data_IF_662183409964
#
_entry.id   IF_662183409964
#
_cell.length_a   1.000
_cell.length_b   1.000
_cell.length_c   1.000
_cell.angle_alpha   90.00
_cell.angle_beta   90.00
_cell.angle_gamma   90.00
#
_symmetry.space_group_name_H-M   'P 1'
#
loop_
_entity.id
_entity.type
_entity.pdbx_description
1 polymer ?
#
# COMPACT_ATOMS: atom_id res chain seq x y z
N UNK A 1 0.28 2.83 -7.05
CA UNK A 1 1.56 2.44 -8.74
C UNK A 1 1.10 3.41 -9.63
N UNK A 2 2.00 3.36 -10.87
CA UNK A 2 2.54 4.16 -11.85
C UNK A 2 2.23 3.25 -12.73
N UNK A 3 1.19 2.78 -13.00
CA UNK A 3 0.95 1.90 -14.50
C UNK A 3 1.55 2.02 -15.40
N UNK A 4 1.41 3.43 -15.92
CA UNK A 4 1.69 3.88 -17.30
C UNK A 4 3.27 3.95 -17.52
N UNK A 5 3.64 4.88 -15.88
CA UNK A 5 5.22 4.63 -16.55
C UNK A 5 5.78 3.04 -15.97
N UNK A 6 5.26 2.46 -15.36
CA UNK A 6 5.66 1.14 -15.33
C UNK A 6 5.58 0.49 -16.57
N UNK A 7 4.63 0.25 -17.27
CA UNK A 7 4.47 -0.22 -19.00
C UNK A 7 5.47 0.40 -19.67
N UNK A 8 5.40 1.68 -20.00
CA UNK A 8 6.93 2.19 -20.23
C UNK A 8 7.82 1.81 -19.74
N UNK A 9 8.75 1.39 -18.68
CA UNK A 9 9.85 0.41 -18.06
C UNK A 9 9.54 -1.03 -19.02
N UNK A 10 8.69 -1.68 -18.43
CA UNK A 10 8.75 -2.60 -18.87
C UNK A 10 8.38 -3.50 -20.20
N UNK A 11 8.28 -2.48 -21.41
CA UNK A 11 8.12 -2.22 -22.47
C UNK A 11 9.60 -1.81 -23.26
N UNK A 12 10.25 -0.81 -22.57
CA UNK A 12 11.77 -0.53 -22.87
C UNK A 12 12.58 -1.78 -22.18
N UNK A 13 12.86 -2.20 -21.34
CA UNK A 13 13.44 -3.11 -21.47
C UNK A 13 13.20 -4.60 -21.89
N UNK A 14 11.94 -4.94 -22.15
CA UNK A 14 12.08 -5.89 -23.06
C UNK A 14 12.68 -5.58 -24.33
N UNK A 15 12.71 -4.39 -24.74
CA UNK A 15 13.16 -3.95 -26.41
C UNK A 15 14.58 -3.87 -25.94
N UNK A 16 15.28 -3.53 -25.01
CA UNK A 16 16.57 -3.70 -24.98
C UNK A 16 16.85 -5.15 -24.67
N UNK A 17 16.27 -5.81 -24.13
CA UNK A 17 16.89 -7.41 -24.25
C UNK A 17 17.08 -7.94 -25.44
N UNK A 18 16.11 -7.79 -26.56
CA UNK A 18 15.80 -7.80 -28.35
C UNK A 18 16.85 -6.79 -29.09
N UNK A 19 17.23 -5.52 -28.62
CA UNK A 19 18.60 -5.09 -29.65
C UNK A 19 19.68 -5.28 -29.15
N UNK A 20 19.92 -5.75 -27.89
CA UNK A 20 21.49 -5.77 -27.46
C UNK A 20 21.57 -4.94 -26.46
N UNK A 21 23.13 -4.58 -26.44
CA UNK A 21 23.50 -3.53 -25.19
C UNK A 21 23.47 -2.49 -25.96
N UNK A 22 22.83 -1.54 -25.05
CA UNK A 22 22.21 0.16 -24.80
C UNK A 22 22.96 0.78 -23.98
N UNK A 23 24.02 1.93 -24.20
CA UNK A 23 24.48 2.38 -23.28
C UNK A 23 23.01 2.96 -22.05
N UNK A 24 23.53 3.79 -21.16
CA UNK A 24 22.25 4.53 -20.30
C UNK A 24 21.33 5.39 -20.87
N UNK A 25 22.11 6.57 -21.27
CA UNK A 25 21.93 7.69 -22.68
C UNK A 25 20.84 7.20 -23.87
N UNK A 26 21.32 5.78 -24.58
CA UNK A 26 20.66 5.07 -25.36
C UNK A 26 19.06 4.50 -24.14
N UNK A 27 19.15 4.22 -23.85
CA UNK A 27 17.98 3.39 -22.61
C UNK A 27 17.19 4.72 -22.19
N UNK A 28 17.79 5.73 -21.92
CA UNK A 28 16.86 7.03 -21.63
C UNK A 28 15.76 7.24 -22.59
N UNK A 29 16.85 7.40 -23.76
CA UNK A 29 15.97 7.90 -25.24
C UNK A 29 15.09 7.07 -25.64
N UNK A 30 15.30 5.75 -25.18
CA UNK A 30 14.29 4.51 -25.52
C UNK A 30 13.52 4.62 -24.53
N UNK A 31 13.63 4.78 -23.28
CA UNK A 31 11.97 5.41 -22.89
C UNK A 31 11.27 6.55 -23.02
N UNK A 32 12.01 7.72 -23.31
CA UNK A 32 11.06 8.26 -23.82
C UNK A 32 10.15 8.40 -25.00
N UNK A 33 10.77 8.01 -25.88
CA UNK A 33 10.26 6.67 -27.53
C UNK A 33 8.72 6.16 -26.98
N UNK A 34 9.10 5.32 -25.84
CA UNK A 34 8.07 4.27 -25.65
C UNK A 34 6.98 5.20 -25.14
N UNK A 35 7.49 6.11 -23.83
CA UNK A 35 5.99 7.07 -23.19
C UNK A 35 5.61 8.16 -24.19
N UNK A 36 6.11 8.17 -25.35
CA UNK A 36 5.20 8.62 -26.25
C UNK A 36 4.06 8.39 -26.95
N UNK A 37 4.45 6.34 -26.95
CA UNK A 37 3.24 5.53 -27.91
C UNK A 37 3.33 4.29 -27.29
N UNK A 38 3.47 3.84 -25.70
CA UNK A 38 3.65 2.79 -25.17
C UNK A 38 2.87 1.82 -26.16
N UNK A 39 1.54 1.86 -27.08
CA UNK A 39 1.07 0.84 -27.81
C UNK A 39 2.11 0.31 -28.89
N UNK A 40 2.70 0.89 -29.34
CA UNK A 40 3.61 0.63 -30.33
C UNK A 40 5.03 -0.55 -30.12
N UNK A 41 4.97 -0.56 -28.79
CA UNK A 41 6.23 -1.10 -27.88
C UNK A 41 5.73 -2.35 -27.47
N UNK A 42 4.22 -2.79 -27.10
CA UNK A 42 3.66 -3.77 -26.82
C UNK A 42 3.89 -4.54 -27.50
N UNK A 43 5.00 -5.81 -27.82
CA UNK A 43 5.16 -7.06 -28.62
C UNK A 43 5.21 -8.40 -28.10
N UNK A 44 4.76 -8.72 -27.14
CA UNK A 44 4.45 -9.59 -26.49
C UNK A 44 2.58 -10.07 -25.57
N UNK A 45 2.14 -11.10 -25.28
CA UNK A 45 1.20 -11.38 -24.40
C UNK A 45 0.89 -11.09 -23.35
N UNK A 46 2.12 -10.86 -22.74
CA UNK A 46 2.91 -10.15 -20.70
C UNK A 46 2.36 -8.82 -20.73
N UNK A 47 2.70 -7.88 -22.00
CA UNK A 47 2.67 -6.42 -22.06
C UNK A 47 1.21 -6.17 -22.60
N UNK A 48 0.74 -7.11 -23.28
CA UNK A 48 -0.71 -6.51 -23.41
C UNK A 48 -1.48 -6.88 -22.65
N UNK A 49 -1.64 -8.17 -21.53
CA UNK A 49 -1.92 -8.40 -20.86
C UNK A 49 -1.83 -6.98 -19.67
N UNK A 50 -0.21 -6.60 -18.88
CA UNK A 50 -0.31 -5.44 -18.33
C UNK A 50 -0.45 -4.42 -18.76
N UNK A 51 -1.10 -4.19 -20.00
CA UNK A 51 -1.56 -2.66 -20.92
C UNK A 51 -3.24 -2.70 -20.34
N UNK A 52 -3.61 -3.80 -20.75
CA UNK A 52 -5.08 -3.85 -19.97
C UNK A 52 -5.64 -3.29 -18.83
N UNK A 53 -4.76 -4.36 -17.58
CA UNK A 53 -4.63 -4.01 -16.46
C UNK A 53 -4.60 -2.60 -16.48
N UNK A 54 -3.57 -1.68 -16.65
CA UNK A 54 -3.03 -0.72 -16.42
C UNK A 54 -4.65 0.09 -16.83
N UNK A 55 -5.06 -0.21 -18.47
CA UNK A 55 -6.14 0.52 -18.72
C UNK A 55 -7.28 0.41 -17.47
N UNK A 56 -7.66 -0.62 -17.20
CA UNK A 56 -8.65 -0.83 -15.81
C UNK A 56 -8.59 -0.69 -14.78
N UNK A 57 -7.46 -0.07 -13.99
CA UNK A 57 -7.18 0.54 -12.97
C UNK A 57 -7.30 2.30 -13.25
N UNK A 58 -6.91 3.09 -14.22
CA UNK A 58 -6.92 3.86 -14.79
C UNK A 58 -8.82 4.37 -14.93
N UNK A 59 -9.20 3.27 -15.54
CA UNK A 59 -10.74 3.53 -15.34
C UNK A 59 -11.67 3.56 -14.03
N UNK A 60 -11.36 2.83 -13.43
CA UNK A 60 -11.33 2.34 -11.96
C UNK A 60 -11.27 3.43 -11.24
N UNK A 61 -10.01 4.62 -11.28
CA UNK A 61 -10.30 5.51 -10.55
C UNK A 61 -10.48 6.64 -10.77
N UNK A 62 -10.25 6.95 -12.13
CA UNK A 62 -11.35 8.21 -12.96
C UNK A 62 -12.74 8.41 -13.02
N UNK A 63 -13.29 6.70 -12.68
CA UNK A 63 -14.81 6.52 -12.40
C UNK A 63 -15.17 7.12 -11.13
N UNK A 64 -14.19 6.93 -9.76
CA UNK A 64 -14.31 7.50 -8.17
C UNK A 64 -14.27 8.92 -8.06
N UNK A 65 -13.87 9.71 -9.07
CA UNK A 65 -13.11 11.13 -8.87
C UNK A 65 -14.16 12.37 -8.27
N UNK A 66 -15.93 11.91 -8.33
CA UNK A 66 -16.72 12.28 -8.18
C UNK A 66 -17.76 11.70 -7.11
N UNK A 67 -17.07 10.93 -6.19
CA UNK A 67 -17.65 9.96 -4.87
C UNK A 67 -18.50 10.93 -4.34
N UNK A 68 -17.85 12.39 -3.58
CA UNK A 68 -17.90 13.10 -2.44
C UNK A 68 -19.19 13.68 -2.71
N UNK A 69 -19.64 13.93 -3.80
CA UNK A 69 -21.08 14.36 -4.43
C UNK A 69 -22.54 13.30 -4.31
N UNK A 70 -22.15 12.24 -4.41
CA UNK A 70 -23.07 10.92 -4.26
C UNK A 70 -23.68 10.87 -2.88
N UNK A 71 -24.73 10.60 -2.07
CA UNK A 71 -25.25 9.80 -1.12
C UNK A 71 -24.84 8.46 -1.18
N UNK A 72 -24.72 7.61 -0.14
CA UNK A 72 -24.69 6.76 0.66
C UNK A 72 -24.87 5.26 -0.76
N UNK A 73 -26.40 5.64 -0.49
CA UNK A 73 -26.75 4.35 -1.59
C UNK A 73 -26.34 4.47 -3.08
N UNK A 74 -26.22 6.07 -4.04
CA UNK A 74 -25.85 6.30 -5.12
C UNK A 74 -23.97 5.81 -4.66
N UNK A 75 -22.96 6.03 -4.19
CA UNK A 75 -21.61 5.23 -3.88
C UNK A 75 -22.11 4.29 -4.15
N UNK A 76 -22.30 3.25 -2.91
CA UNK A 76 -22.51 1.76 -2.61
C UNK A 76 -22.83 1.65 -4.15
N UNK A 77 -23.80 2.09 -5.17
CA UNK A 77 -24.19 1.40 -6.77
C UNK A 77 -23.33 1.71 -7.62
N UNK A 78 -22.56 2.76 -7.70
CA UNK A 78 -21.07 3.39 -8.08
C UNK A 78 -19.74 2.46 -7.78
N UNK A 79 -19.68 2.21 -6.48
CA UNK A 79 -18.44 1.74 -6.37
C UNK A 79 -18.48 0.06 -7.30
N UNK A 80 -19.92 -0.76 -6.52
CA UNK A 80 -20.16 -1.79 -7.10
C UNK A 80 -20.00 -2.05 -8.66
N UNK A 81 -20.70 -1.01 -9.08
CA UNK A 81 -20.21 -0.80 -11.04
C UNK A 81 -18.86 -0.60 -11.42
N UNK A 82 -18.25 0.16 -10.44
CA UNK A 82 -16.76 0.16 -11.03
C UNK A 82 -16.23 -1.08 -11.26
N UNK A 83 -15.74 -1.95 -9.55
CA UNK A 83 -15.62 -3.07 -9.16
C UNK A 83 -16.27 -4.29 -10.16
N UNK A 84 -17.21 -4.23 -10.63
CA UNK A 84 -17.81 -4.90 -11.64
C UNK A 84 -16.62 -4.82 -12.94
N UNK A 85 -16.41 -3.47 -13.29
CA UNK A 85 -15.81 -3.66 -14.69
C UNK A 85 -13.95 -3.79 -14.67
N UNK A 86 -14.21 -3.24 -13.44
CA UNK A 86 -12.15 -3.56 -13.05
C UNK A 86 -12.26 -5.45 -12.73
N UNK A 87 -12.66 -5.87 -12.42
CA UNK A 87 -12.95 -7.77 -12.47
C UNK A 87 -12.97 -8.24 -14.04
N UNK A 88 -13.51 -7.69 -14.72
CA UNK A 88 -13.69 -7.87 -16.45
C UNK A 88 -12.53 -7.41 -16.90
N UNK A 89 -11.97 -6.33 -16.65
CA UNK A 89 -10.79 -5.97 -17.23
C UNK A 89 -9.61 -6.51 -16.88
N UNK A 90 -9.66 -7.22 -15.18
CA UNK A 90 -8.66 -8.58 -14.93
C UNK A 90 -8.78 -9.03 -15.61
N UNK A 91 -9.41 -9.87 -15.70
CA UNK A 91 -10.43 -11.07 -16.40
C UNK A 91 -9.73 -10.96 -18.38
N UNK A 92 -9.94 -9.40 -18.68
CA UNK A 92 -9.19 -9.73 -20.21
C UNK A 92 -7.95 -9.56 -19.99
N UNK A 93 -7.22 -8.82 -18.95
CA UNK A 93 -5.55 -9.14 -19.04
C UNK A 93 -5.55 -10.50 -18.85
N UNK A 94 -6.19 -11.39 -17.68
CA UNK A 94 -5.67 -12.70 -17.28
C UNK A 94 -6.16 -13.94 -18.62
N UNK A 95 -6.94 -13.40 -19.63
CA UNK A 95 -6.81 -13.78 -21.28
C UNK A 95 -5.95 -13.91 -22.12
N UNK A 96 -5.48 -12.77 -22.22
CA UNK A 96 -4.01 -12.41 -23.11
C UNK A 96 -2.79 -13.23 -22.20
N UNK A 97 -3.05 -13.31 -20.92
CA UNK A 97 -1.70 -14.11 -20.16
C UNK A 97 -1.86 -14.36 -18.48
N UNK A 98 -2.13 -15.62 -19.15
CA UNK A 98 -2.99 -15.89 -16.91
C UNK A 98 -2.09 -16.07 -16.18
N UNK A 99 -0.31 -15.82 -16.49
CA UNK A 99 0.73 -15.65 -15.34
C UNK A 99 0.89 -14.55 -15.00
N UNK A 100 0.11 -13.35 -15.50
CA UNK A 100 -0.10 -11.65 -15.02
C UNK A 100 -0.45 -11.47 -13.56
N UNK A 101 0.53 -11.89 -13.08
CA UNK A 101 0.84 -11.14 -11.77
C UNK A 101 -0.09 -10.32 -11.22
N UNK A 102 -0.10 -8.90 -11.24
CA UNK A 102 -0.73 -7.92 -11.17
C UNK A 102 -1.91 -8.49 -11.09
N UNK A 103 -2.61 -8.57 -12.72
CA UNK A 103 -3.84 -9.06 -12.81
C UNK A 103 -4.97 -9.92 -11.43
N UNK A 104 -3.51 -11.18 -11.44
CA UNK A 104 -4.55 -12.08 -10.21
C UNK A 104 -4.54 -11.32 -9.26
N UNK A 105 -3.57 -10.76 -8.91
CA UNK A 105 -3.46 -9.62 -7.45
C UNK A 105 -4.53 -8.55 -7.56
N UNK A 106 -4.75 -8.01 -8.44
CA UNK A 106 -5.52 -6.68 -8.36
C UNK A 106 -7.30 -7.13 -8.74
N UNK A 107 -7.65 -8.71 -9.14
CA UNK A 107 -8.52 -9.48 -9.18
C UNK A 107 -9.26 -9.75 -7.72
N UNK A 108 -8.01 -10.64 -7.24
CA UNK A 108 -8.20 -11.02 -6.05
C UNK A 108 -8.49 -9.50 -4.23
N UNK A 109 -7.70 -8.82 -4.76
CA UNK A 109 -8.07 -7.79 -3.82
C UNK A 109 -9.54 -6.82 -3.93
N UNK A 110 -9.75 -6.89 -5.32
CA UNK A 110 -11.34 -6.50 -5.99
C UNK A 110 -12.57 -7.56 -5.49
N UNK A 111 -11.98 -8.69 -4.91
CA UNK A 111 -13.15 -9.54 -5.09
C UNK A 111 -13.73 -9.59 -3.30
N UNK A 112 -15.39 -9.80 -3.16
CA UNK A 112 -15.74 -10.02 -2.09
C UNK A 112 -15.31 -11.40 -1.64
N UNK A 113 -14.35 -11.11 -1.05
CA UNK A 113 -13.69 -12.54 -0.33
C UNK A 113 -13.40 -11.56 1.60
N UNK A 114 -14.17 -12.47 2.04
CA UNK A 114 -13.50 -12.32 3.99
C UNK A 114 -11.87 -12.64 3.80
N UNK A 115 -11.39 -12.33 5.02
CA UNK A 115 -10.24 -12.13 5.59
C UNK A 115 -9.39 -13.27 5.12
N UNK A 116 -9.67 -14.24 5.67
CA UNK A 116 -9.02 -15.50 5.34
C UNK A 116 -9.26 -16.60 3.77
N UNK A 117 -10.59 -16.22 3.18
CA UNK A 117 -10.20 -16.88 1.85
C UNK A 117 -9.02 -16.07 0.87
N UNK A 118 -9.46 -14.31 1.40
CA UNK A 118 -8.24 -13.60 0.39
C UNK A 118 -6.99 -13.84 1.23
N UNK A 119 -6.99 -14.57 2.32
CA UNK A 119 -4.90 -14.77 2.45
C UNK A 119 -4.52 -16.25 1.71
N UNK A 120 -5.69 -16.65 1.46
CA UNK A 120 -5.60 -18.16 0.71
C UNK A 120 -5.18 -18.24 -0.57
N UNK A 121 -6.34 -17.17 -1.23
CA UNK A 121 -5.86 -17.11 -2.81
C UNK A 121 -4.50 -16.12 -3.03
N UNK A 122 -3.92 -15.38 -1.77
CA UNK A 122 -3.02 -14.38 -2.20
C UNK A 122 -1.46 -15.34 -1.73
N UNK A 123 -1.57 -16.47 -0.72
CA UNK A 123 -0.59 -16.91 -0.78
C UNK A 123 -0.15 -18.36 -1.67
N UNK A 124 -1.87 -18.81 -2.57
CA UNK A 124 -1.97 -19.40 -3.89
C UNK A 124 -0.88 -18.97 -4.99
N UNK A 125 -1.12 -17.52 -5.21
CA UNK A 125 -0.54 -16.91 -5.95
C UNK A 125 0.71 -16.82 -5.78
N UNK A 126 1.45 -16.47 -4.95
CA UNK A 126 2.36 -16.62 -4.53
C UNK A 126 3.25 -18.15 -4.46
N UNK A 127 2.49 -19.03 -4.37
CA UNK A 127 3.39 -20.43 -4.30
C UNK A 127 3.50 -20.75 -5.83
N UNK A 128 2.19 -20.29 -6.71
CA UNK A 128 2.56 -20.41 -8.14
C UNK A 128 3.83 -19.39 -8.83
N UNK A 129 3.52 -18.35 -8.25
CA UNK A 129 4.95 -17.19 -8.90
C UNK A 129 6.15 -18.14 -8.30
N UNK A 130 6.60 -18.40 -7.40
CA UNK A 130 7.95 -18.41 -6.56
C UNK A 130 8.25 -19.57 -7.52
N UNK A 131 7.32 -20.65 -7.48
CA UNK A 131 8.15 -21.67 -8.44
C UNK A 131 8.61 -20.96 -9.67
N UNK A 132 7.84 -20.38 -10.24
CA UNK A 132 8.30 -19.63 -11.93
C UNK A 132 9.27 -18.54 -11.87
N UNK A 133 9.76 -17.82 -10.83
CA UNK A 133 10.54 -16.79 -10.79
C UNK A 133 11.96 -16.63 -9.27
N UNK A 134 13.04 -16.76 -10.13
CA UNK A 134 14.46 -16.75 -9.14
C UNK A 134 14.41 -15.30 -8.49
N UNK A 135 14.64 -14.52 -7.13
CA UNK A 135 14.62 -13.58 -6.94
C UNK A 135 15.97 -12.75 -7.55
N UNK A 136 15.76 -11.86 -8.55
CA UNK A 136 16.54 -10.97 -9.36
C UNK A 136 16.77 -9.57 -8.00
N UNK A 137 18.07 -9.94 -7.68
CA UNK A 137 18.08 -8.64 -7.09
C UNK A 137 18.94 -7.25 -8.44
N UNK A 138 18.30 -6.39 -8.40
CA UNK A 138 18.95 -5.46 -9.59
C UNK A 138 19.80 -4.67 -9.04
N UNK A 139 20.32 -3.77 -10.08
CA UNK A 139 21.77 -3.16 -9.84
C UNK A 139 22.01 -2.62 -8.44
N UNK A 140 21.25 -2.39 -7.73
CA UNK A 140 21.83 -1.69 -6.42
C UNK A 140 21.59 -2.54 -5.35
N UNK A 141 21.12 -4.05 -6.25
CA UNK A 141 20.98 -4.83 -4.55
C UNK A 141 19.24 -4.67 -3.81
N UNK A 142 18.19 -3.66 -4.87
CA UNK A 142 17.25 -3.92 -4.35
C UNK A 142 16.57 -4.41 -5.68
N UNK A 143 15.65 -5.30 -5.13
CA UNK A 143 14.52 -5.66 -6.56
C UNK A 143 13.59 -5.23 -7.29
N UNK A 144 13.26 -4.14 -6.28
CA UNK A 144 12.83 -2.66 -7.12
C UNK A 144 12.90 -2.25 -8.50
N UNK A 145 14.46 -2.15 -8.53
CA UNK A 145 14.93 -1.53 -10.11
C UNK A 145 14.89 -2.86 -10.88
N UNK A 146 14.51 -4.14 -10.83
CA UNK A 146 13.86 -5.04 -11.75
C UNK A 146 12.22 -4.64 -11.80
N UNK A 147 12.03 -3.88 -12.69
CA UNK A 147 10.33 -3.72 -13.18
C UNK A 147 9.32 -4.91 -13.70
N UNK A 148 10.31 -6.54 -13.67
CA UNK A 148 9.92 -7.36 -13.49
C UNK A 148 9.55 -8.02 -12.26
N UNK A 149 10.14 -7.23 -11.09
CA UNK A 149 10.52 -8.32 -9.76
C UNK A 149 8.89 -7.34 -8.61
N UNK A 150 8.78 -6.02 -9.24
CA UNK A 150 7.19 -4.94 -8.25
C UNK A 150 6.40 -6.01 -8.42
N UNK A 151 5.37 -6.85 -9.35
CA UNK A 151 4.51 -7.58 -8.96
C UNK A 151 4.35 -8.17 -7.80
N UNK A 152 5.80 -8.98 -7.34
CA UNK A 152 6.06 -10.41 -6.37
C UNK A 152 5.91 -9.23 -5.48
N UNK A 153 6.83 -8.01 -5.12
CA UNK A 153 6.89 -7.07 -3.88
C UNK A 153 5.78 -6.57 -3.34
N UNK A 154 4.65 -6.28 -4.67
CA UNK A 154 3.54 -6.19 -4.54
C UNK A 154 2.27 -7.08 -4.10
N UNK A 155 2.54 -8.06 -4.04
CA UNK A 155 1.66 -9.46 -3.67
C UNK A 155 1.81 -9.68 -1.99
N UNK A 156 3.78 -9.67 -1.70
CA UNK A 156 4.38 -9.72 -0.38
C UNK A 156 3.39 -8.21 0.53
N UNK A 157 3.66 -6.99 -0.38
CA UNK A 157 2.89 -6.12 0.23
C UNK A 157 1.32 -6.78 1.21
N UNK A 158 0.69 -7.09 -0.11
CA UNK A 158 -0.80 -6.90 -0.06
C UNK A 158 -1.04 -8.77 1.12
N UNK A 159 -0.49 -9.75 1.30
CA UNK A 159 -0.22 -10.63 1.72
C UNK A 159 0.42 -10.35 3.19
N UNK A 160 0.96 -9.31 3.81
CA UNK A 160 1.43 -8.81 4.78
C UNK A 160 0.32 -7.85 5.40
N UNK A 161 -0.48 -7.39 5.07
CA UNK A 161 -1.34 -6.19 5.20
C UNK A 161 -2.91 -7.05 4.87
N UNK A 162 -3.19 -8.03 4.44
CA UNK A 162 -4.31 -9.27 4.90
C UNK A 162 -3.60 -10.20 6.07
N UNK A 163 -2.86 -10.47 6.50
CA UNK A 163 -2.66 -10.84 7.97
C UNK A 163 -2.57 -10.03 9.00
N UNK A 164 -2.37 -9.02 8.71
CA UNK A 164 -2.24 -7.69 9.66
C UNK A 164 -4.26 -7.70 10.07
N UNK A 165 -4.60 -7.34 8.86
CA UNK A 165 -6.02 -7.10 9.29
C UNK A 165 -7.09 -8.41 9.58
N UNK A 166 -6.15 -9.57 9.19
CA UNK A 166 -7.15 -10.54 10.01
C UNK A 166 -6.18 -11.21 11.35
N UNK A 167 -5.71 -10.74 11.68
CA UNK A 167 -5.11 -10.95 13.14
C UNK A 167 -3.77 -11.20 13.27
N UNK A 168 -3.07 -12.25 12.21
CA UNK A 168 -2.10 -12.89 11.73
C UNK A 168 -0.62 -12.16 11.90
N UNK A 169 -0.35 -11.35 13.05
CA UNK A 169 0.28 -10.29 13.30
C UNK A 169 1.98 -10.62 12.96
N UNK A 170 2.14 -12.09 13.60
CA UNK A 170 3.74 -12.64 13.17
C UNK A 170 3.98 -12.80 11.81
N UNK A 171 2.62 -13.50 11.23
CA UNK A 171 2.83 -13.81 9.78
C UNK A 171 3.35 -12.78 9.06
N UNK A 172 2.51 -11.43 9.30
CA UNK A 172 2.88 -10.08 8.72
C UNK A 172 4.00 -9.64 8.62
N UNK A 173 4.73 -9.37 10.15
CA UNK A 173 5.93 -9.33 10.60
C UNK A 173 6.75 -9.94 9.75
N UNK A 174 7.11 -10.94 9.47
CA UNK A 174 7.83 -12.05 9.07
C UNK A 174 7.73 -11.74 7.08
N UNK A 175 6.86 -12.15 7.04
CA UNK A 175 6.29 -11.55 5.06
C UNK A 175 6.96 -9.59 5.30
N UNK A 176 6.96 -8.86 5.54
CA UNK A 176 7.08 -7.64 5.88
C UNK A 176 8.64 -7.58 6.06
N UNK A 177 9.63 -8.29 6.63
CA UNK A 177 11.01 -8.14 6.84
C UNK A 177 11.80 -9.10 5.64
N UNK A 178 10.85 -10.26 5.06
CA UNK A 178 11.10 -11.03 3.71
C UNK A 178 11.53 -9.52 2.60
N UNK A 179 10.00 -9.01 2.89
CA UNK A 179 10.01 -7.69 1.92
C UNK A 179 11.24 -6.77 2.18
N UNK A 180 11.70 -6.16 3.16
CA UNK A 180 12.14 -5.00 3.22
C UNK A 180 13.63 -5.67 3.12
N UNK A 181 14.10 -7.15 3.37
CA UNK A 181 15.26 -7.79 2.98
C UNK A 181 15.57 -7.66 1.17
N UNK A 182 14.42 -7.87 0.31
CA UNK A 182 14.65 -8.15 -1.22
C UNK A 182 14.46 -6.69 -1.64
N UNK A 183 13.73 -5.65 -0.43
CA UNK A 183 13.43 -4.47 -1.37
C UNK A 183 14.09 -3.32 0.00
N UNK A 184 15.34 -3.20 -0.52
CA UNK A 184 15.75 -1.90 0.88
C UNK A 184 15.36 -0.86 1.18
N UNK A 185 14.75 -0.02 -0.43
CA UNK A 185 14.31 0.95 -0.32
C UNK A 185 13.14 1.25 -0.02
N UNK A 186 12.42 -0.32 0.10
CA UNK A 186 10.85 -0.52 0.97
C UNK A 186 9.98 0.53 -0.05
N UNK A 187 9.65 0.60 -1.44
CA UNK A 187 8.85 1.22 -1.88
C UNK A 187 6.96 1.04 -1.73
N UNK A 188 7.15 -0.10 -1.55
CA UNK A 188 5.35 -0.97 -1.33
C UNK A 188 5.04 -0.62 0.33
N UNK A 189 6.12 -0.29 0.82
CA UNK A 189 5.74 -0.46 2.69
C UNK A 189 5.53 -1.50 3.25
N UNK A 190 6.42 -2.25 3.38
CA UNK A 190 6.83 -3.43 4.37
C UNK A 190 7.06 -2.82 5.33
N UNK A 191 8.01 -1.78 5.58
CA UNK A 191 8.06 -1.28 6.89
C UNK A 191 6.48 -0.89 7.87
N UNK A 192 6.11 -0.57 7.47
CA UNK A 192 4.60 0.59 7.62
C UNK A 192 3.58 -0.72 8.27
N UNK A 193 3.64 -1.88 7.57
CA UNK A 193 2.99 -3.17 8.70
C UNK A 193 3.62 -3.80 9.25
N UNK A 194 4.85 -3.64 9.05
CA UNK A 194 6.07 -4.44 10.50
C UNK A 194 5.64 -3.28 11.67
N UNK A 195 5.54 -2.12 11.71
CA UNK A 195 5.68 -0.96 12.63
C UNK A 195 4.32 -1.40 13.20
N UNK A 196 2.82 -1.86 12.67
CA UNK A 196 2.00 -1.84 12.88
C UNK A 196 1.74 -3.29 13.69
N UNK A 197 2.76 -4.28 12.81
CA UNK A 197 2.48 -5.39 13.56
C UNK A 197 3.28 -5.83 14.84
N UNK A 198 4.86 -4.94 14.85
CA UNK A 198 5.30 -5.15 16.46
C UNK A 198 4.71 -4.40 17.27
N UNK A 199 3.98 -3.02 17.29
CA UNK A 199 3.45 -2.65 18.44
C UNK A 199 2.11 -3.41 18.65
N UNK A 200 1.54 -4.32 18.25
CA UNK A 200 0.67 -4.74 18.34
C UNK A 200 1.13 -6.44 19.01
N UNK A 201 2.06 -6.93 19.22
CA UNK A 201 3.26 -8.10 19.12
C UNK A 201 3.83 -7.33 21.25
N UNK A 202 4.06 -6.12 20.82
CA UNK A 202 3.99 -5.59 22.24
C UNK A 202 5.78 -5.78 22.48
N UNK A 203 6.26 -5.80 20.93
CA UNK A 203 7.93 -5.95 20.86
C UNK A 203 8.46 -4.86 20.44
N UNK A 204 9.12 -4.32 21.60
CA UNK A 204 9.56 -3.04 21.68
C UNK A 204 11.17 -3.19 21.05
N UNK A 205 11.74 -4.06 21.00
CA UNK A 205 13.25 -4.41 20.82
C UNK A 205 13.21 -4.12 18.73
N UNK A 206 12.17 -5.04 18.62
CA UNK A 206 11.65 -5.09 17.19
C UNK A 206 11.29 -3.62 16.81
N UNK A 207 10.73 -3.08 17.40
CA UNK A 207 10.02 -1.60 16.91
C UNK A 207 11.55 -0.98 16.86
N UNK A 208 12.22 -0.85 17.63
CA UNK A 208 13.08 0.20 17.93
C UNK A 208 14.28 0.07 16.87
N UNK A 209 14.64 -1.53 16.25
CA UNK A 209 15.31 -1.98 15.69
C UNK A 209 14.76 -1.58 14.00
N UNK A 210 13.47 -1.41 13.99
CA UNK A 210 13.14 -0.83 12.78
C UNK A 210 13.33 0.14 12.93
N UNK A 211 12.85 1.46 13.90
CA UNK A 211 12.82 2.79 13.52
C UNK A 211 14.50 3.36 13.36
N UNK A 212 15.44 2.43 14.08
CA UNK A 212 16.93 2.62 13.77
C UNK A 212 17.35 2.44 12.57
N UNK A 213 16.73 1.36 12.12
CA UNK A 213 17.01 1.61 10.23
C UNK A 213 16.13 2.39 9.13
N UNK A 214 15.37 3.11 9.34
CA UNK A 214 14.32 3.86 8.88
C UNK A 214 14.75 5.72 9.49
N UNK A 215 15.84 6.10 10.28
CA UNK A 215 16.03 7.13 10.55
C UNK A 215 16.57 8.34 9.59
N UNK A 216 15.17 9.17 10.13
CA UNK A 216 14.92 10.10 8.81
C UNK A 216 13.46 9.89 7.83
N UNK A 217 13.27 8.91 7.87
CA UNK A 217 11.62 8.51 7.10
C UNK A 217 10.80 8.38 8.04
N UNK A 218 10.19 9.20 9.17
CA UNK A 218 9.01 9.15 9.77
C UNK A 218 8.24 9.30 9.03
N UNK A 219 7.23 8.69 9.48
CA UNK A 219 6.02 8.28 9.03
C UNK A 219 4.51 8.44 9.68
N UNK A 220 3.11 8.40 9.00
CA UNK A 220 2.15 7.98 10.35
C UNK A 220 1.83 7.11 10.93
N UNK A 221 2.19 6.02 10.28
CA UNK A 221 2.60 4.71 10.61
C UNK A 221 3.45 4.23 11.97
N UNK A 222 4.76 4.64 11.58
CA UNK A 222 5.67 4.67 12.87
C UNK A 222 5.26 5.41 14.16
N UNK A 223 4.64 6.77 13.69
CA UNK A 223 4.22 7.50 14.41
C UNK A 223 3.16 6.91 15.47
N UNK A 224 1.94 6.63 15.40
CA UNK A 224 0.94 5.56 15.37
C UNK A 224 1.19 4.17 16.04
N UNK A 225 1.78 3.95 15.30
CA UNK A 225 2.75 2.41 16.22
C UNK A 225 3.61 2.51 17.40
N UNK A 226 4.16 3.39 17.36
CA UNK A 226 5.12 3.81 18.75
C UNK A 226 4.51 4.06 19.97
N UNK A 227 2.91 5.35 19.04
CA UNK A 227 2.33 5.21 20.63
C UNK A 227 1.33 4.10 21.29
N UNK A 228 0.49 3.71 20.18
CA UNK A 228 0.04 2.11 20.34
C UNK A 228 0.97 1.45 21.25
N UNK A 229 2.30 0.70 21.24
CA UNK A 229 3.21 0.52 21.69
C UNK A 229 3.12 0.46 23.39
N UNK A 230 3.46 1.74 23.14
CA UNK A 230 3.93 2.61 24.34
C UNK A 230 2.77 2.69 25.10
N UNK A 231 1.74 2.63 24.78
CA UNK A 231 0.34 2.17 25.78
C UNK A 231 0.05 0.98 25.98
N UNK A 232 0.36 -0.07 24.93
CA UNK A 232 -0.51 -1.14 25.77
C UNK A 232 1.33 -1.96 26.72
N UNK A 233 2.71 -1.31 26.66
CA UNK A 233 3.56 -1.40 27.77
C UNK A 233 2.99 -0.77 28.94
N UNK A 234 2.02 -0.08 29.18
CA UNK A 234 1.60 0.90 30.38
C UNK A 234 2.75 2.17 30.71
N UNK A 235 3.58 2.16 29.34
CA UNK A 235 3.90 3.47 29.65
C UNK A 235 3.46 4.71 29.37
N UNK A 236 2.71 4.96 30.26
CA UNK A 236 1.63 6.16 29.85
C UNK A 236 2.30 7.69 29.46
N UNK A 237 3.57 7.87 30.59
CA UNK A 237 4.23 9.19 30.35
C UNK A 237 4.83 9.07 29.03
N UNK A 238 5.30 7.63 28.75
CA UNK A 238 6.22 7.58 27.09
C UNK A 238 4.94 7.96 25.99
N UNK A 239 4.17 7.06 25.92
CA UNK A 239 2.98 7.22 25.35
C UNK A 239 2.24 8.65 24.71
N UNK A 240 2.12 9.20 26.03
CA UNK A 240 1.67 10.75 25.89
C UNK A 240 2.67 11.36 24.86
N UNK A 241 4.12 11.50 24.95
CA UNK A 241 5.06 11.82 24.34
C UNK A 241 4.74 11.11 22.71
N UNK A 242 5.02 10.73 22.85
CA UNK A 242 4.80 9.80 21.43
C UNK A 242 3.25 10.04 20.87
N UNK A 243 1.95 9.72 21.50
CA UNK A 243 0.80 10.53 20.91
C UNK A 243 0.91 12.28 20.16
N UNK A 244 1.73 13.27 21.58
CA UNK A 244 2.07 14.43 21.13
C UNK A 244 2.66 14.39 19.79
N UNK A 245 3.83 13.78 19.55
CA UNK A 245 4.60 13.92 18.40
C UNK A 245 3.97 13.19 17.33
N UNK A 246 2.78 12.38 17.72
CA UNK A 246 2.11 11.90 16.47
C UNK A 246 1.31 13.04 15.65
N UNK A 247 0.61 14.07 16.91
CA UNK A 247 -0.30 15.15 16.86
C UNK A 247 0.38 16.34 16.08
N UNK A 248 1.89 16.34 16.53
CA UNK A 248 2.77 17.61 15.97
C UNK A 248 3.49 17.20 14.39
N UNK A 249 3.64 15.66 14.09
CA UNK A 249 4.39 15.49 13.07
C UNK A 249 3.69 15.14 11.68
N UNK A 250 2.68 14.87 12.03
CA UNK A 250 1.84 13.82 11.38
C UNK A 250 0.24 15.28 11.11
N UNK A 251 -0.21 15.72 10.11
CA UNK A 251 -1.06 16.79 9.62
C UNK A 251 -2.43 15.92 9.86
N UNK A 252 -3.50 16.41 10.64
CA UNK A 252 -4.67 16.27 10.61
C UNK A 252 -4.56 14.83 11.39
N UNK A 253 -3.61 14.25 11.85
CA UNK A 253 -3.39 12.71 12.84
C UNK A 253 -4.09 12.65 14.22
N UNK A 254 -4.60 13.98 14.65
CA UNK A 254 -5.27 13.80 15.64
C UNK A 254 -7.18 13.67 14.92
N UNK A 255 -7.68 14.46 13.74
CA UNK A 255 -8.74 14.15 13.51
C UNK A 255 -8.65 13.09 12.89
N UNK A 256 -7.56 12.30 11.61
CA UNK A 256 -7.96 11.03 11.52
C UNK A 256 -8.67 9.74 11.76
N UNK A 257 -7.75 9.77 14.06
CA UNK A 257 -7.76 8.83 15.12
C UNK A 257 -8.95 8.99 15.85
N UNK A 258 -9.47 10.52 15.75
CA UNK A 258 -10.85 10.62 16.93
C UNK A 258 -11.87 10.19 15.80
N UNK A 259 -11.95 10.90 14.30
CA UNK A 259 -13.33 10.72 13.00
C UNK A 259 -12.41 10.16 11.87
N UNK A 260 -12.39 8.88 12.14
CA UNK A 260 -12.45 7.97 10.82
C UNK A 260 -13.17 7.98 9.79
N UNK A 261 -12.25 8.06 8.55
CA UNK A 261 -12.95 8.30 7.37
C UNK A 261 -13.20 6.48 6.72
N UNK A 262 -13.98 6.26 5.78
CA UNK A 262 -13.92 5.78 4.42
C UNK A 262 -12.73 5.73 4.24
N UNK A 263 -11.69 4.88 3.66
CA UNK A 263 -10.69 4.38 3.24
C UNK A 263 -10.80 3.25 2.08
N UNK A 264 -10.74 3.86 0.42
CA UNK A 264 -11.10 2.58 -0.62
C UNK A 264 -10.22 1.87 -0.50
N UNK A 265 -10.58 0.27 -1.22
CA UNK A 265 -9.48 -0.37 -1.30
C UNK A 265 -8.27 -0.17 -1.86
N UNK A 266 -7.24 -0.47 -1.47
CA UNK A 266 -5.45 -0.24 -2.22
C UNK A 266 -5.46 -1.11 -3.51
N UNK A 267 -5.69 -0.96 -4.41
CA UNK A 267 -5.47 -1.27 -5.75
C UNK A 267 -4.23 -1.08 -6.55
N UNK A 268 -2.91 -1.94 -7.15
CA UNK A 268 -2.47 -2.83 -6.32
C UNK A 268 -1.91 -2.77 -4.89
N UNK A 269 -1.35 -1.64 -4.55
CA UNK A 269 -0.65 -1.04 -3.34
C UNK A 269 -1.04 -0.29 -2.82
N UNK A 270 -0.85 0.11 -1.51
CA UNK A 270 -0.77 1.74 -0.79
C UNK A 270 -0.39 2.77 -2.17
N UNK A 271 -1.92 3.39 -1.69
CA UNK A 271 -1.96 5.20 -2.75
C UNK A 271 -0.46 5.45 -2.37
N UNK A 272 0.30 6.48 -3.16
CA UNK A 272 1.66 7.73 -3.16
C UNK A 272 0.89 8.09 -2.46
N UNK A 273 1.24 8.72 -1.23
CA UNK A 273 0.90 10.40 -0.24
C UNK A 273 2.00 10.79 0.16
N UNK A 274 2.42 11.93 0.67
CA UNK A 274 3.15 12.90 1.32
C UNK A 274 3.49 12.57 2.49
N UNK A 275 4.49 12.15 2.81
CA UNK A 275 4.80 12.03 4.28
C UNK A 275 4.33 13.10 5.43
N UNK A 276 3.79 12.68 6.76
CA UNK A 276 3.28 13.43 7.40
C UNK A 276 1.94 14.01 7.06
N UNK A 277 1.46 13.54 6.23
CA UNK A 277 0.10 14.42 5.56
C UNK A 277 -1.51 13.61 5.87
N UNK A 278 -1.91 14.43 5.95
CA UNK A 278 -3.39 13.90 6.07
C UNK A 278 -3.81 12.29 5.98
N UNK A 279 -4.10 12.03 4.56
CA UNK A 279 -4.01 11.17 3.57
C UNK A 279 -2.90 9.74 4.43
N UNK A 280 -2.03 10.86 4.62
CA UNK A 280 -0.81 9.04 5.52
C UNK A 280 -1.13 9.03 6.64
N UNK A 281 -1.45 10.02 7.44
CA UNK A 281 -2.69 9.91 8.97
C UNK A 281 -3.70 8.62 8.72
N UNK A 282 -4.72 8.96 7.99
CA UNK A 282 -6.17 8.21 7.45
C UNK A 282 -5.81 6.87 7.25
N UNK A 283 -4.65 6.66 6.66
CA UNK A 283 -4.27 5.37 6.17
C UNK A 283 -3.60 4.05 7.16
N UNK A 284 -2.68 5.02 7.79
CA UNK A 284 -2.08 4.64 8.79
C UNK A 284 -3.28 4.05 10.24
N UNK A 285 -4.62 5.40 10.03
CA UNK A 285 -5.21 5.20 11.38
C UNK A 285 -6.08 3.64 11.16
N UNK A 286 -6.36 3.30 9.56
CA UNK A 286 -7.15 2.35 8.82
C UNK A 286 -6.68 1.14 8.62
N UNK A 287 -5.41 1.04 8.78
CA UNK A 287 -4.65 -0.04 8.71
C UNK A 287 -4.43 -0.67 10.01
N UNK A 288 -4.20 0.50 10.98
CA UNK A 288 -4.41 -0.09 12.68
C UNK A 288 -5.80 -0.15 13.55
N UNK A 289 -6.80 -0.27 12.56
CA UNK A 289 -7.99 -0.63 12.78
C UNK A 289 -7.99 -1.85 13.43
N UNK A 290 -7.67 -2.98 13.51
CA UNK A 290 -8.35 -4.46 14.00
C UNK A 290 -7.03 -4.25 15.03
N UNK A 291 -6.08 -3.25 15.55
CA UNK A 291 -5.07 -3.20 16.48
C UNK A 291 -5.75 -2.50 17.87
N UNK A 292 -6.98 -1.09 17.18
CA UNK A 292 -7.59 -0.19 17.89
C UNK A 292 -8.83 -0.64 18.65
N UNK A 293 -9.58 -1.95 17.65
CA UNK A 293 -10.23 -2.40 18.20
C UNK A 293 -10.08 -3.15 19.37
N UNK A 294 -8.79 -4.17 19.39
CA UNK A 294 -8.38 -4.75 20.50
C UNK A 294 -8.06 -4.26 21.47
N UNK A 295 -7.85 -2.49 21.51
CA UNK A 295 -7.71 -1.33 22.77
C UNK A 295 -8.25 -0.90 23.04
N UNK A 296 -9.85 -1.02 23.13
CA UNK A 296 -11.21 -0.48 23.33
C UNK A 296 -10.61 0.99 23.94
N UNK A 297 -9.74 1.17 25.18
CA UNK A 297 -9.72 2.56 25.47
C UNK A 297 -8.83 3.33 25.11
N UNK A 298 -8.22 3.22 24.25
CA UNK A 298 -6.85 3.63 23.42
C UNK A 298 -7.79 4.64 22.67
N UNK A 299 -8.46 4.86 22.10
CA UNK A 299 -9.08 6.49 21.69
C UNK A 299 -9.62 7.26 22.70
N UNK A 300 -10.79 6.60 23.92
CA UNK A 300 -10.58 7.18 24.58
C UNK A 300 -9.71 7.73 25.43
N UNK A 301 -9.08 7.19 25.43
CA UNK A 301 -7.71 7.75 26.34
C UNK A 301 -7.23 9.08 25.68
N UNK A 302 -6.72 8.92 24.11
CA UNK A 302 -6.03 9.73 23.31
C UNK A 302 -7.34 11.12 23.35
N UNK A 303 -8.11 11.08 23.37
CA UNK A 303 -9.59 11.88 23.05
C UNK A 303 -9.29 12.57 24.34
N UNK A 304 -9.10 12.25 25.49
CA UNK A 304 -9.32 12.78 27.13
C UNK A 304 -7.64 13.40 27.18
N UNK A 305 -7.06 14.10 26.22
CA UNK A 305 -5.92 15.14 26.00
C UNK A 305 -7.05 16.57 25.81
N UNK A 306 -6.64 17.07 26.60
CA UNK A 306 -7.16 18.56 25.62
C UNK A 306 -6.92 19.17 24.43
N UNK A 307 -5.45 19.18 24.57
CA UNK A 307 -4.74 19.21 23.58
C UNK A 307 -4.73 18.41 22.11
N UNK A 308 -4.84 17.26 22.34
CA UNK A 308 -5.32 16.35 20.89
C UNK A 308 -6.60 16.52 20.14
N UNK A 309 -7.51 16.39 21.12
CA UNK A 309 -9.09 16.95 21.09
C UNK A 309 -9.08 18.14 20.51
N UNK A 310 -8.49 18.80 20.51
CA UNK A 310 -8.39 20.83 19.80
C UNK A 310 -7.77 20.68 18.84
N UNK A 311 -6.66 19.77 18.79
CA UNK A 311 -5.90 19.98 17.42
C UNK A 311 -7.19 19.06 15.99
N UNK A 312 -7.71 18.18 16.65
CA UNK A 312 -8.77 17.63 15.72
C UNK A 312 -10.13 18.35 14.86
N UNK A 313 -10.49 19.28 16.24
CA UNK A 313 -11.47 20.35 16.09
C UNK A 313 -10.96 20.96 14.91
N UNK A 314 -9.40 21.60 15.62
CA UNK A 314 -9.04 23.20 14.33
C UNK A 314 -8.70 22.16 13.14
N UNK A 315 -8.40 21.16 13.34
CA UNK A 315 -8.23 20.58 11.62
C UNK A 315 -9.79 20.49 10.74
N UNK A 316 -10.52 19.76 11.57
CA UNK A 316 -11.61 20.22 10.91
C UNK A 316 -12.09 21.34 10.22
N UNK A 317 -12.61 22.12 11.70
CA UNK A 317 -12.98 23.43 11.14
C UNK A 317 -11.85 24.08 10.12
N UNK A 318 -10.68 24.22 10.06
CA UNK A 318 -10.11 24.45 9.05
C UNK A 318 -9.96 23.52 7.46
N UNK A 319 -10.68 22.76 7.50
CA UNK A 319 -11.13 22.02 6.37
C UNK A 319 -12.65 21.75 5.84
N UNK A 320 -13.28 21.98 6.76
CA UNK A 320 -14.79 22.17 6.45
C UNK A 320 -15.14 20.77 7.18
N UNK A 321 -14.71 20.01 7.95
CA UNK A 321 -14.76 18.44 7.95
C UNK A 321 -15.95 18.97 9.35
N UNK A 322 -16.78 17.99 9.59
CA UNK A 322 -17.18 17.54 10.42
C UNK A 322 -16.89 17.32 11.71
N UNK A 323 -17.10 17.62 13.20
CA UNK A 323 -16.46 17.19 14.07
C UNK A 323 -17.44 16.41 15.35
#
# INVERSE_FOLDING_TARGET
MNGREELVLRCAQRRREKIGTLSDEGFAELCLAVRENPTAFVDSPEQASFATLVGALDAFHRAGADDDLLDDDEFRAARERRLQALSAGCAQALSQDDGCLDAQLVQTLAAELNPDDRLDALLQIEAKADAATELSLGATGDAWDDVFMRPQLRLWDAIARTCLDGGRYRMALEVSQGLMAASPADRVGGRLTAALALARLEDEEGFNELDARLSGRENSWLNLGRTILLYKLGRMSAARRALRGYGELCEGAAYALLRPTFVEIYLPDRPEVPAGGFEEATFAVHEAEPIIADVPDFIGWADGFPWFHAAGESYAEANGYDW
#
